data_IF_509163062809
#
_entry.id   IF_509163062809
#
_cell.length_a   1.000
_cell.length_b   1.000
_cell.length_c   1.000
_cell.angle_alpha   90.00
_cell.angle_beta   90.00
_cell.angle_gamma   90.00
#
_symmetry.space_group_name_H-M   'P 1'
#
loop_
_entity.id
_entity.type
_entity.pdbx_description
1 polymer ?
#
# COMPACT_ATOMS: atom_id res chain seq x y z
N UNK A 1 8.29 -2.64 -5.50
CA UNK A 1 8.53 -1.30 -5.86
C UNK A 1 7.88 -0.11 -5.45
N UNK A 2 6.45 -0.62 -5.19
CA UNK A 2 5.49 -0.04 -4.23
C UNK A 2 6.27 1.13 -3.23
N UNK A 3 6.98 1.09 -2.02
CA UNK A 3 7.34 1.40 -1.15
C UNK A 3 8.98 2.03 -1.36
N UNK A 4 9.33 1.65 -2.97
CA UNK A 4 10.36 2.89 -3.06
C UNK A 4 9.85 4.17 -3.43
N UNK A 5 8.46 4.31 -4.27
CA UNK A 5 8.30 5.54 -4.87
C UNK A 5 7.78 6.19 -4.08
N UNK A 6 6.92 5.57 -2.98
CA UNK A 6 6.01 6.33 -2.40
C UNK A 6 7.18 7.44 -1.17
N UNK A 7 8.32 6.96 -0.84
CA UNK A 7 8.80 7.81 -0.15
C UNK A 7 10.37 8.39 -1.05
N UNK A 8 10.73 8.25 -1.91
CA UNK A 8 11.65 8.64 -2.71
C UNK A 8 10.96 9.99 -3.52
N UNK A 9 9.92 9.45 -3.86
CA UNK A 9 9.14 10.43 -4.80
C UNK A 9 9.05 12.15 -3.99
N UNK A 10 8.67 12.09 -2.89
CA UNK A 10 8.68 13.34 -2.36
C UNK A 10 10.12 13.66 -2.25
N UNK A 11 10.85 12.87 -1.37
CA UNK A 11 11.96 13.75 -1.33
C UNK A 11 13.02 13.90 -2.46
N UNK A 12 12.99 13.92 -3.54
CA UNK A 12 13.63 14.09 -4.88
C UNK A 12 13.08 14.83 -5.21
N UNK A 13 11.36 14.99 -5.40
CA UNK A 13 10.45 16.63 -5.56
C UNK A 13 10.71 17.36 -4.68
N UNK A 14 10.84 17.61 -3.45
CA UNK A 14 11.29 18.43 -2.93
C UNK A 14 12.62 18.84 -3.53
N UNK A 15 14.23 18.25 -3.17
CA UNK A 15 14.84 18.66 -3.76
C UNK A 15 15.12 19.67 -5.11
N UNK A 16 14.41 19.07 -6.07
CA UNK A 16 14.25 19.62 -7.29
C UNK A 16 13.43 20.57 -7.53
N UNK A 17 12.67 20.49 -6.49
CA UNK A 17 12.00 21.87 -6.34
C UNK A 17 12.82 23.35 -6.06
N UNK A 18 13.36 22.79 -5.19
CA UNK A 18 14.14 24.23 -4.27
C UNK A 18 14.77 25.16 -5.58
N UNK A 19 14.68 26.46 -5.71
CA UNK A 19 15.61 27.52 -6.24
C UNK A 19 16.72 27.94 -5.51
N UNK A 20 17.01 27.52 -3.98
CA UNK A 20 18.24 27.60 -3.47
C UNK A 20 19.08 26.40 -3.60
N UNK A 21 18.95 25.35 -4.50
CA UNK A 21 20.04 24.26 -4.34
C UNK A 21 20.27 24.25 -6.06
N UNK A 22 20.06 25.02 -6.99
CA UNK A 22 19.94 25.15 -8.38
C UNK A 22 19.46 26.42 -9.00
N UNK A 23 19.81 26.97 -9.74
CA UNK A 23 19.26 28.27 -10.38
C UNK A 23 17.75 27.87 -11.45
N UNK A 24 18.23 26.71 -12.11
CA UNK A 24 17.07 25.61 -12.71
C UNK A 24 16.13 25.06 -12.03
N UNK A 25 16.28 25.07 -10.58
CA UNK A 25 14.95 24.33 -9.72
C UNK A 25 14.03 24.76 -9.90
N UNK A 26 12.75 25.06 -9.99
CA UNK A 26 11.47 25.38 -9.87
C UNK A 26 10.69 24.21 -9.38
N UNK A 27 9.29 24.74 -8.79
CA UNK A 27 7.90 24.05 -8.89
C UNK A 27 7.27 22.80 -10.02
N UNK A 28 8.04 22.99 -11.23
CA UNK A 28 8.00 22.28 -12.78
C UNK A 28 9.05 21.50 -12.96
N UNK A 29 10.07 21.78 -12.38
CA UNK A 29 11.56 20.83 -12.45
C UNK A 29 11.36 19.29 -12.32
N UNK A 30 10.60 19.04 -10.86
CA UNK A 30 9.86 17.40 -10.45
C UNK A 30 9.18 16.94 -11.78
N UNK A 31 8.20 17.25 -12.08
CA UNK A 31 7.69 16.85 -13.44
C UNK A 31 8.00 17.18 -14.62
N UNK A 32 8.91 17.97 -15.00
CA UNK A 32 9.22 17.57 -16.15
C UNK A 32 10.98 16.46 -15.73
N UNK A 33 11.64 16.03 -15.27
CA UNK A 33 11.43 14.76 -15.02
C UNK A 33 11.20 13.34 -15.02
N UNK A 34 10.20 13.64 -13.82
CA UNK A 34 9.11 12.74 -13.88
C UNK A 34 8.87 11.97 -15.69
N UNK A 35 8.21 13.68 -16.32
CA UNK A 35 8.20 12.81 -17.71
C UNK A 35 9.28 12.56 -18.81
N UNK A 36 10.25 12.85 -18.59
CA UNK A 36 11.52 12.24 -18.89
C UNK A 36 11.77 10.57 -18.55
N UNK A 37 11.74 10.26 -17.28
CA UNK A 37 11.96 8.93 -16.85
C UNK A 37 10.63 8.63 -16.99
N UNK A 38 9.39 8.75 -17.43
CA UNK A 38 7.81 8.10 -18.19
C UNK A 38 8.42 7.35 -19.79
N UNK A 39 9.29 9.17 -20.08
CA UNK A 39 9.04 8.66 -21.95
C UNK A 39 10.31 7.29 -21.92
N UNK A 40 11.27 7.45 -21.16
CA UNK A 40 12.79 6.59 -20.71
C UNK A 40 11.62 5.27 -20.59
N UNK A 41 10.80 5.01 -19.93
CA UNK A 41 10.36 3.67 -19.50
C UNK A 41 9.54 3.45 -20.49
N UNK A 42 8.70 3.64 -20.80
CA UNK A 42 8.08 3.19 -22.90
C UNK A 42 9.02 3.32 -23.60
N UNK A 43 9.98 3.95 -23.76
CA UNK A 43 11.24 3.47 -24.80
C UNK A 43 11.79 2.20 -24.28
N UNK A 44 12.20 1.90 -23.21
CA UNK A 44 12.35 0.82 -22.29
C UNK A 44 11.49 -0.59 -22.64
N UNK A 45 10.12 -0.59 -22.58
CA UNK A 45 9.63 -1.35 -22.61
C UNK A 45 9.03 -1.74 -24.10
N UNK A 46 8.96 -0.57 -24.88
CA UNK A 46 8.47 -0.74 -26.23
C UNK A 46 9.62 -1.98 -27.01
N UNK A 47 11.14 -1.35 -26.34
CA UNK A 47 12.53 -2.34 -27.03
C UNK A 47 13.06 -4.03 -26.45
N UNK A 48 12.66 -3.64 -24.86
CA UNK A 48 12.90 -5.11 -24.49
C UNK A 48 11.85 -5.92 -23.94
N UNK A 49 10.78 -5.57 -23.70
CA UNK A 49 9.50 -6.49 -23.69
C UNK A 49 9.26 -7.18 -24.52
N UNK A 50 9.47 -8.11 -24.84
CA UNK A 50 9.24 -8.84 -26.04
C UNK A 50 7.70 -9.94 -25.45
N UNK A 51 6.48 -8.84 -26.44
CA UNK A 51 5.75 -9.73 -25.94
C UNK A 51 5.29 -11.87 -25.30
N UNK A 52 5.14 -12.02 -23.98
CA UNK A 52 5.00 -13.07 -23.90
C UNK A 52 4.27 -13.93 -23.77
N UNK A 53 3.35 -13.88 -24.35
CA UNK A 53 1.96 -14.69 -24.48
C UNK A 53 2.21 -14.68 -26.58
N UNK A 54 1.94 -16.13 -26.36
CA UNK A 54 2.35 -16.78 -27.98
C UNK A 54 0.40 -16.37 -27.92
N UNK A 55 0.56 -16.28 -29.74
CA UNK A 55 -0.70 -15.35 -30.74
C UNK A 55 -1.60 -15.98 -30.06
N UNK A 56 -2.02 -17.62 -30.11
CA UNK A 56 -3.12 -18.44 -29.75
C UNK A 56 -3.97 -17.87 -28.55
N UNK A 57 -3.14 -17.37 -27.75
CA UNK A 57 -3.77 -16.87 -26.26
C UNK A 57 -3.73 -15.35 -26.01
N UNK A 58 -3.71 -14.51 -27.19
CA UNK A 58 -3.60 -13.21 -26.80
C UNK A 58 -5.13 -12.88 -27.28
N UNK A 59 -5.84 -12.06 -25.66
CA UNK A 59 -7.14 -11.84 -26.28
C UNK A 59 -7.01 -10.72 -26.77
N UNK A 60 -8.37 -10.63 -27.56
CA UNK A 60 -8.49 -9.11 -28.25
C UNK A 60 -9.50 -8.67 -26.84
N UNK A 61 -9.13 -8.25 -25.98
CA UNK A 61 -10.15 -6.83 -25.24
C UNK A 61 -10.18 -5.84 -25.70
N UNK A 62 -11.76 -5.53 -26.07
CA UNK A 62 -12.15 -3.96 -26.03
C UNK A 62 -11.71 -3.00 -24.83
N UNK A 63 -11.24 -1.98 -25.01
CA UNK A 63 -10.86 -0.71 -24.33
C UNK A 63 -12.51 -0.30 -23.76
N UNK A 64 -12.43 -0.90 -21.93
CA UNK A 64 -13.57 -0.18 -21.59
C UNK A 64 -13.59 1.14 -20.50
N UNK A 65 -13.82 1.93 -20.64
CA UNK A 65 -13.95 3.58 -19.76
C UNK A 65 -13.97 3.04 -18.61
N UNK A 66 -15.00 2.23 -18.36
CA UNK A 66 -15.59 2.03 -16.86
C UNK A 66 -15.33 0.65 -16.84
N UNK A 67 -13.91 0.65 -16.92
CA UNK A 67 -13.39 -0.70 -16.55
C UNK A 67 -13.23 -0.94 -14.99
N UNK A 68 -13.07 0.31 -14.51
CA UNK A 68 -12.08 -0.02 -13.04
C UNK A 68 -13.96 -0.18 -12.11
N UNK A 69 -15.10 0.60 -12.15
CA UNK A 69 -16.31 0.45 -11.44
C UNK A 69 -16.63 -1.00 -11.68
N UNK A 70 -16.81 -1.66 -12.81
CA UNK A 70 -17.32 -3.02 -13.15
C UNK A 70 -16.35 -4.11 -12.55
N UNK A 71 -14.87 -3.68 -12.59
CA UNK A 71 -13.87 -4.55 -12.20
C UNK A 71 -14.63 -4.52 -10.09
N UNK A 72 -14.56 -3.90 -9.67
CA UNK A 72 -14.87 -3.49 -8.13
C UNK A 72 -16.37 -4.46 -8.29
N UNK A 73 -17.60 -4.27 -8.87
CA UNK A 73 -18.50 -5.21 -9.01
C UNK A 73 -18.48 -6.76 -9.07
N UNK A 74 -17.48 -7.15 -9.97
CA UNK A 74 -17.21 -8.55 -10.25
C UNK A 74 -15.83 -9.08 -8.69
N UNK A 75 -15.14 -7.93 -8.29
CA UNK A 75 -14.42 -8.61 -6.97
C UNK A 75 -15.41 -8.75 -6.24
N UNK A 76 -16.76 -7.95 -5.71
CA UNK A 76 -17.44 -9.00 -4.97
C UNK A 76 -19.05 -9.28 -4.78
N UNK A 77 -18.80 -10.00 -6.09
CA UNK A 77 -20.19 -10.59 -7.20
C UNK A 77 -19.59 -12.17 -6.93
N UNK A 78 -18.30 -12.27 -7.30
CA UNK A 78 -17.74 -13.56 -7.43
C UNK A 78 -17.44 -14.51 -6.08
N UNK A 79 -18.54 -15.43 -5.79
CA UNK A 79 -18.14 -16.10 -4.22
C UNK A 79 -16.85 -16.85 -4.08
N UNK A 80 -16.10 -16.85 -4.68
CA UNK A 80 -15.05 -17.69 -4.49
C UNK A 80 -13.84 -16.67 -4.18
N UNK A 81 -13.91 -15.26 -5.07
CA UNK A 81 -12.69 -14.12 -4.88
C UNK A 81 -12.88 -13.34 -3.89
N UNK A 82 -14.29 -13.13 -2.92
CA UNK A 82 -15.26 -11.98 -2.41
C UNK A 82 -14.13 -11.69 -1.44
N UNK A 83 -13.93 -13.22 -0.42
CA UNK A 83 -13.41 -12.59 0.61
C UNK A 83 -12.54 -12.58 0.89
N UNK A 84 -11.27 -12.85 -0.20
CA UNK A 84 -9.89 -12.16 -0.54
C UNK A 84 -9.68 -10.75 -0.61
N UNK A 85 -10.89 -10.04 -1.74
CA UNK A 85 -11.06 -8.76 -2.12
C UNK A 85 -11.16 -7.83 -1.29
N UNK A 86 -12.46 -8.46 -0.02
CA UNK A 86 -13.03 -8.11 1.04
C UNK A 86 -11.45 -7.45 2.32
N UNK A 87 -10.78 -8.80 2.20
CA UNK A 87 -9.32 -8.61 3.16
C UNK A 87 -8.65 -7.44 2.34
N UNK A 88 -8.38 -7.52 1.08
CA UNK A 88 -7.26 -6.69 0.20
C UNK A 88 -8.48 -5.12 0.73
N UNK A 89 -9.27 -5.12 0.27
CA UNK A 89 -10.03 -3.59 0.61
C UNK A 89 -9.68 -3.03 2.31
N UNK A 90 -10.46 -4.07 3.31
CA UNK A 90 -10.20 -3.74 4.26
C UNK A 90 -8.58 -3.24 5.23
N UNK A 91 -7.73 -4.19 4.58
CA UNK A 91 -6.26 -3.99 5.18
C UNK A 91 -5.89 -2.87 4.58
N UNK A 92 -6.34 -2.90 2.99
CA UNK A 92 -5.62 -1.07 2.36
C UNK A 92 -6.64 0.23 2.87
N UNK A 93 -7.52 0.04 2.97
CA UNK A 93 -8.24 1.00 3.80
C UNK A 93 -7.29 1.27 4.63
N UNK A 94 -7.65 0.20 5.96
CA UNK A 94 -6.51 0.75 7.28
C UNK A 94 -5.54 1.09 7.31
N UNK A 95 -4.62 0.65 6.00
CA UNK A 95 -3.14 1.89 5.65
C UNK A 95 -3.25 2.67 5.11
N UNK A 96 -4.22 2.90 4.15
CA UNK A 96 -4.52 4.06 3.82
C UNK A 96 -4.94 5.22 4.82
N UNK A 97 -5.64 4.74 5.23
CA UNK A 97 -6.12 5.89 6.75
C UNK A 97 -5.39 6.53 7.67
N UNK A 98 -4.06 5.26 7.86
CA UNK A 98 -3.15 5.68 8.55
C UNK A 98 -2.03 6.32 8.07
N UNK A 99 -1.91 6.31 6.97
CA UNK A 99 -1.07 7.05 6.12
C UNK A 99 -1.41 8.18 5.74
N UNK A 100 -2.31 9.14 5.59
CA UNK A 100 -2.87 10.43 5.36
C UNK A 100 -3.36 10.55 6.44
N UNK A 101 -3.63 10.49 7.88
CA UNK A 101 -4.14 11.06 8.52
C UNK A 101 -3.17 10.87 10.11
N UNK A 102 -2.45 9.80 9.84
CA UNK A 102 -1.52 9.93 11.25
C UNK A 102 -0.58 10.77 12.06
N UNK A 103 -0.40 11.77 10.82
CA UNK A 103 0.49 13.29 10.94
C UNK A 103 -0.82 14.09 11.55
N UNK A 104 -1.79 13.58 11.83
CA UNK A 104 -2.84 14.54 12.90
C UNK A 104 -2.28 14.22 14.22
N UNK A 105 -2.14 12.67 14.66
CA UNK A 105 -1.86 12.22 15.71
C UNK A 105 -0.35 12.78 16.31
N UNK A 106 0.45 12.95 15.52
CA UNK A 106 1.97 13.16 15.19
C UNK A 106 2.08 14.69 15.90
N UNK A 107 1.36 15.46 14.83
CA UNK A 107 1.28 17.07 15.29
C UNK A 107 0.56 17.41 17.08
N UNK A 108 -0.78 16.56 17.18
CA UNK A 108 -1.54 16.86 18.58
C UNK A 108 -1.02 16.30 19.22
N UNK A 109 -0.52 14.66 19.53
CA UNK A 109 0.19 14.47 21.05
C UNK A 109 1.18 14.31 20.68
N UNK A 110 2.56 14.97 19.88
CA UNK A 110 3.94 15.01 20.68
C UNK A 110 4.28 15.97 20.21
N UNK A 111 3.58 17.17 19.83
CA UNK A 111 3.72 18.82 19.20
C UNK A 111 4.94 18.31 17.92
N UNK A 112 4.88 17.22 17.02
CA UNK A 112 6.00 17.48 15.61
C UNK A 112 5.92 18.32 14.98
N UNK A 113 7.05 18.73 14.81
CA UNK A 113 7.23 19.87 13.77
C UNK A 113 7.70 19.52 12.15
N UNK A 114 7.36 20.09 11.19
CA UNK A 114 7.36 19.80 9.95
C UNK A 114 8.75 19.17 9.72
N UNK A 115 9.83 19.03 10.42
CA UNK A 115 11.43 18.69 10.09
C UNK A 115 10.52 17.03 10.59
N UNK A 116 9.95 17.08 11.84
CA UNK A 116 10.30 15.65 12.25
C UNK A 116 9.17 14.72 11.56
N UNK A 117 7.70 15.06 11.28
CA UNK A 117 7.29 14.81 10.06
C UNK A 117 7.91 13.90 9.22
N UNK A 118 8.51 14.34 8.11
CA UNK A 118 9.42 14.52 7.40
C UNK A 118 10.69 13.12 7.86
N UNK A 119 11.34 13.49 8.53
CA UNK A 119 12.01 11.69 9.56
C UNK A 119 11.35 10.78 9.92
N UNK A 120 9.82 11.08 10.41
CA UNK A 120 9.22 9.83 10.40
C UNK A 120 8.23 8.80 9.09
N UNK A 121 8.21 10.19 8.85
CA UNK A 121 7.62 8.96 7.16
C UNK A 121 9.18 8.60 6.49
N UNK A 122 9.95 9.21 6.12
CA UNK A 122 11.34 8.98 5.78
C UNK A 122 11.59 7.26 6.17
N UNK A 123 11.90 7.28 7.76
CA UNK A 123 11.46 6.16 8.28
C UNK A 123 11.07 5.12 7.78
N UNK A 124 9.85 5.05 7.73
CA UNK A 124 8.84 4.25 7.54
C UNK A 124 9.26 3.56 6.01
N UNK A 125 9.38 4.67 5.10
CA UNK A 125 9.49 4.01 3.46
C UNK A 125 11.21 3.50 4.06
N UNK A 126 12.40 3.81 4.71
CA UNK A 126 13.30 3.53 4.02
C UNK A 126 13.24 2.02 4.67
N UNK A 127 12.67 1.90 6.16
CA UNK A 127 12.42 0.15 6.47
C UNK A 127 11.15 0.03 5.82
N UNK A 128 10.08 0.12 5.02
CA UNK A 128 9.48 -0.19 3.91
C UNK A 128 10.82 -1.38 2.62
N UNK A 129 11.30 -0.02 2.49
CA UNK A 129 12.39 -0.60 1.40
C UNK A 129 13.07 -2.29 1.64
N UNK A 130 13.90 -1.40 2.69
CA UNK A 130 14.78 -3.02 3.70
C UNK A 130 13.88 -3.90 3.67
N UNK A 131 12.82 -4.05 3.95
CA UNK A 131 11.75 -5.57 4.24
C UNK A 131 11.42 -5.41 2.98
N UNK A 132 11.23 -5.03 2.10
CA UNK A 132 10.64 -5.56 0.13
C UNK A 132 11.87 -5.76 -0.04
N UNK A 133 13.25 -5.51 0.41
CA UNK A 133 14.36 -5.54 -0.67
C UNK A 133 15.31 -7.04 0.22
N UNK A 134 15.43 -7.30 1.61
CA UNK A 134 16.41 -7.98 2.58
C UNK A 134 15.48 -9.04 2.84
N UNK A 135 14.07 -8.93 3.74
CA UNK A 135 13.40 -9.36 4.75
C UNK A 135 12.30 -10.71 4.09
N UNK A 136 11.45 -10.11 2.61
CA UNK A 136 11.02 -10.65 2.05
C UNK A 136 11.32 -12.26 1.31
N UNK A 137 12.31 -12.04 0.73
CA UNK A 137 12.90 -13.09 0.11
C UNK A 137 13.13 -14.47 0.85
N UNK A 138 13.76 -14.23 2.13
CA UNK A 138 14.19 -15.56 3.22
C UNK A 138 12.57 -15.88 3.74
N UNK A 139 11.63 -14.71 3.77
CA UNK A 139 10.72 -15.31 4.66
C UNK A 139 9.41 -16.27 3.77
N UNK A 140 9.38 -15.46 2.39
CA UNK A 140 8.71 -16.31 1.52
C UNK A 140 9.48 -18.08 0.99
N UNK A 141 10.54 -18.15 1.73
CA UNK A 141 11.39 -19.32 1.45
C UNK A 141 11.09 -20.07 2.44
N UNK A 142 10.85 -19.45 3.61
CA UNK A 142 10.03 -20.57 4.78
C UNK A 142 8.79 -20.73 5.04
N UNK A 143 7.64 -19.49 4.57
CA UNK A 143 6.91 -19.51 4.84
C UNK A 143 5.71 -19.31 3.56
N UNK A 144 4.77 -19.99 3.52
CA UNK A 144 3.87 -19.88 2.38
C UNK A 144 2.92 -18.62 2.53
N UNK A 145 2.35 -17.96 1.58
CA UNK A 145 1.98 -16.93 1.44
C UNK A 145 0.13 -16.44 2.59
N UNK A 146 -0.10 -17.86 2.58
CA UNK A 146 -1.66 -17.68 3.55
C UNK A 146 -0.83 -17.63 4.82
N UNK A 147 0.25 -18.35 5.21
CA UNK A 147 1.02 -18.56 7.03
C UNK A 147 1.20 -17.31 7.11
N UNK A 148 2.07 -16.78 6.18
CA UNK A 148 2.35 -15.05 6.21
C UNK A 148 1.12 -14.58 6.72
N UNK A 149 -0.06 -13.99 6.16
CA UNK A 149 -1.22 -13.67 6.26
C UNK A 149 -2.28 -13.55 7.19
N UNK A 150 -1.62 -14.88 8.00
CA UNK A 150 -2.35 -15.31 9.24
C UNK A 150 -1.93 -14.51 10.38
N UNK A 151 -1.05 -14.47 10.35
CA UNK A 151 -0.32 -13.59 11.15
C UNK A 151 0.21 -12.31 11.57
N UNK A 152 0.75 -11.54 10.34
CA UNK A 152 1.14 -9.96 9.86
C UNK A 152 -0.04 -9.39 10.26
N UNK A 153 -1.29 -9.57 10.01
CA UNK A 153 -2.38 -8.66 10.33
C UNK A 153 -3.18 -8.45 11.79
N UNK A 154 -2.83 -9.85 12.11
CA UNK A 154 -2.92 -9.75 14.07
C UNK A 154 -1.64 -9.02 14.98
N UNK A 155 -0.44 -9.32 13.97
CA UNK A 155 0.76 -8.52 14.85
C UNK A 155 0.48 -7.02 14.61
N UNK A 156 -0.08 -6.49 13.57
CA UNK A 156 -0.17 -4.99 12.98
C UNK A 156 -1.35 -4.21 13.88
N UNK A 157 -2.38 -5.38 14.29
CA UNK A 157 -3.55 -4.63 15.27
C UNK A 157 -2.75 -4.31 16.29
N UNK A 158 -1.98 -4.96 16.65
CA UNK A 158 -1.11 -5.06 18.41
C UNK A 158 -0.24 -3.32 18.21
N UNK A 159 0.69 -3.47 16.77
CA UNK A 159 1.62 -2.28 16.98
C UNK A 159 0.34 -1.11 16.69
N UNK A 160 -0.60 -1.16 16.13
CA UNK A 160 -1.67 0.09 15.96
C UNK A 160 -1.57 0.38 17.07
N UNK A 161 -2.35 -0.45 18.02
CA UNK A 161 -2.94 -0.29 19.57
C UNK A 161 -1.96 0.40 20.40
N UNK A 162 -0.77 -0.51 20.02
CA UNK A 162 0.61 0.19 21.05
C UNK A 162 1.12 1.94 20.89
N UNK A 163 0.58 2.13 19.50
CA UNK A 163 0.88 4.04 19.05
C UNK A 163 0.07 4.45 20.44
N UNK A 164 -1.33 4.01 20.64
CA UNK A 164 -1.72 5.33 21.81
C UNK A 164 -1.24 4.97 22.85
N UNK A 165 -0.33 3.95 23.31
CA UNK A 165 0.41 3.93 24.72
C UNK A 165 1.67 4.95 24.76
N UNK A 166 2.16 5.08 23.83
CA UNK A 166 4.01 5.43 23.67
C UNK A 166 3.49 6.91 23.84
N UNK A 167 4.16 7.35 25.54
CA UNK A 167 4.81 8.52 26.16
C UNK A 167 5.72 9.68 24.97
N UNK A 168 6.45 9.12 24.25
CA UNK A 168 7.50 10.35 23.56
C UNK A 168 7.76 9.76 22.30
N UNK A 169 8.14 10.92 21.42
CA UNK A 169 8.03 10.61 19.99
C UNK A 169 9.47 9.71 19.81
N UNK A 170 10.78 9.70 20.58
CA UNK A 170 11.85 8.76 20.50
C UNK A 170 11.43 7.25 20.41
N UNK A 171 10.24 6.98 21.45
CA UNK A 171 10.17 5.73 21.80
C UNK A 171 8.82 5.42 20.49
N UNK A 172 8.09 6.24 19.81
CA UNK A 172 7.88 6.16 18.38
C UNK A 172 8.57 5.14 17.83
N UNK A 173 9.69 5.57 17.61
CA UNK A 173 10.14 5.17 16.53
C UNK A 173 10.56 3.51 16.48
N UNK A 174 10.46 2.86 17.16
CA UNK A 174 10.98 1.95 17.98
C UNK A 174 9.55 0.72 17.83
N UNK A 175 8.24 1.42 17.94
CA UNK A 175 6.67 0.74 17.19
C UNK A 175 6.78 1.09 15.75
N UNK A 176 7.24 1.98 15.61
CA UNK A 176 6.81 1.97 14.07
C UNK A 176 8.13 1.65 13.06
N UNK A 177 8.85 1.10 13.79
CA UNK A 177 9.62 -0.39 12.55
C UNK A 177 9.10 -1.46 12.68
N UNK A 178 8.05 -1.95 13.33
CA UNK A 178 7.41 -2.92 12.85
C UNK A 178 5.88 -2.53 12.00
N UNK A 179 5.87 -1.52 11.54
CA UNK A 179 4.54 -1.27 10.63
C UNK A 179 5.44 -1.48 9.02
N UNK A 180 6.18 -1.41 8.31
CA UNK A 180 6.79 -1.54 7.39
C UNK A 180 7.15 -2.74 7.54
N UNK A 181 8.06 -3.48 8.27
CA UNK A 181 8.22 -4.82 8.36
C UNK A 181 7.14 -5.54 8.63
N UNK A 182 6.15 -5.64 9.30
CA UNK A 182 4.73 -6.83 9.14
C UNK A 182 3.71 -6.14 7.41
N UNK A 183 3.78 -4.92 7.07
CA UNK A 183 2.82 -4.75 6.09
C UNK A 183 3.80 -4.70 4.88
N UNK A 184 5.21 -4.79 5.12
CA UNK A 184 5.91 -5.05 4.10
C UNK A 184 6.00 -6.53 3.45
N UNK A 185 5.82 -7.22 4.55
CA UNK A 185 5.87 -8.29 4.42
C UNK A 185 4.14 -9.14 3.70
N UNK A 186 2.73 -8.10 4.22
CA UNK A 186 1.23 -8.55 4.40
C UNK A 186 0.73 -8.52 2.65
N UNK A 187 1.56 -7.24 2.20
CA UNK A 187 0.93 -6.31 0.66
C UNK A 187 1.19 -7.72 -0.49
N UNK A 188 2.80 -7.97 -0.30
CA UNK A 188 3.14 -8.90 -1.84
C UNK A 188 2.20 -10.17 -1.72
N UNK A 189 2.45 -10.84 0.04
CA UNK A 189 1.63 -12.04 -0.41
C UNK A 189 0.31 -11.89 -0.19
N UNK A 190 -0.47 -11.21 0.04
CA UNK A 190 -1.68 -10.97 -0.85
C UNK A 190 -2.14 -10.82 -2.01
N UNK A 191 -1.05 -9.77 -2.58
CA UNK A 191 -1.18 -10.26 -4.34
C UNK A 191 -0.64 -11.32 -4.96
N UNK A 192 0.40 -12.26 -4.13
CA UNK A 192 0.10 -13.67 -4.60
C UNK A 192 -0.57 -14.75 -4.41
N UNK A 193 -1.49 -14.75 -3.42
CA UNK A 193 -2.92 -15.26 -3.18
C UNK A 193 -3.57 -14.83 -4.44
N UNK A 194 -3.88 -13.86 -4.57
CA UNK A 194 -5.04 -13.06 -5.77
C UNK A 194 -4.87 -13.73 -6.68
N UNK A 195 -3.33 -13.54 -7.18
CA UNK A 195 -2.46 -14.30 -8.36
C UNK A 195 -2.64 -15.73 -8.63
N UNK A 196 -2.80 -16.58 -7.85
CA UNK A 196 -3.11 -18.10 -7.74
C UNK A 196 -4.49 -18.09 -7.47
N UNK A 197 -5.67 -17.46 -7.26
CA UNK A 197 -6.70 -17.69 -7.41
C UNK A 197 -7.75 -18.75 -8.60
N UNK A 198 -7.10 -18.28 -9.72
CA UNK A 198 -7.33 -19.24 -11.08
C UNK A 198 -5.99 -18.57 -11.80
N UNK A 199 -6.81 -19.91 -12.79
CA UNK A 199 -5.05 -19.59 -14.24
C UNK A 199 -4.46 -19.25 -14.36
N UNK A 200 -3.17 -18.97 -15.25
CA UNK A 200 -2.61 -18.07 -15.63
C UNK A 200 -3.32 -17.25 -16.67
N UNK A 201 -4.29 -17.51 -17.49
CA UNK A 201 -4.83 -16.98 -18.35
C UNK A 201 -6.02 -15.60 -17.50
N UNK A 202 -6.65 -16.58 -16.20
CA UNK A 202 -7.06 -14.90 -15.49
C UNK A 202 -6.64 -14.31 -14.32
N UNK A 203 -5.06 -14.36 -14.25
CA UNK A 203 -4.06 -14.00 -13.43
C UNK A 203 -3.87 -12.41 -13.57
N UNK A 204 -4.14 -11.85 -15.45
CA UNK A 204 -3.77 -10.21 -15.33
C UNK A 204 -5.42 -9.47 -14.89
N UNK A 205 -6.20 -9.98 -15.61
CA UNK A 205 -7.72 -9.60 -14.77
C UNK A 205 -7.81 -9.64 -13.48
N UNK A 206 -7.40 -10.65 -12.84
CA UNK A 206 -7.58 -10.31 -11.34
C UNK A 206 -6.86 -9.38 -10.25
N UNK A 207 -5.90 -9.39 -11.05
CA UNK A 207 -4.84 -7.99 -11.07
C UNK A 207 -4.90 -6.82 -11.16
N UNK A 208 -6.03 -6.63 -12.11
CA UNK A 208 -6.59 -5.47 -12.65
C UNK A 208 -7.80 -5.43 -11.27
N UNK A 209 -8.66 -6.35 -11.23
CA UNK A 209 -9.05 -6.48 -9.92
C UNK A 209 -8.78 -5.67 -8.80
N UNK A 210 -7.69 -6.33 -8.30
CA UNK A 210 -6.91 -5.94 -7.03
C UNK A 210 -6.54 -4.79 -7.10
N UNK A 211 -6.00 -4.18 -8.28
CA UNK A 211 -5.80 -2.39 -8.44
C UNK A 211 -7.31 -2.21 -8.09
N UNK A 212 -8.25 -1.85 -8.77
CA UNK A 212 -9.53 -1.58 -8.82
C UNK A 212 -9.91 -1.09 -7.31
N UNK A 213 -9.88 -2.14 -6.39
CA UNK A 213 -10.17 -2.77 -5.33
C UNK A 213 -8.95 -1.81 -4.37
N UNK A 214 -7.99 -1.75 -4.39
CA UNK A 214 -7.34 -0.69 -3.40
C UNK A 214 -6.95 0.72 -3.95
N UNK A 215 -7.64 0.96 -5.49
CA UNK A 215 -7.87 2.60 -5.44
C UNK A 215 -9.25 2.62 -4.52
N UNK A 216 -10.43 1.54 -4.70
CA UNK A 216 -11.46 2.51 -3.93
C UNK A 216 -10.63 2.40 -2.69
N UNK A 217 -9.97 1.76 -2.31
CA UNK A 217 -9.88 1.66 -0.37
C UNK A 217 -8.64 2.86 -0.11
N UNK A 218 -8.43 3.63 -1.35
CA UNK A 218 -7.49 4.50 -1.27
C UNK A 218 -8.01 6.11 -1.35
N UNK A 219 -9.43 6.14 -2.22
CA UNK A 219 -10.30 6.88 -2.55
C UNK A 219 -11.23 7.47 -1.28
N UNK A 220 -11.68 6.34 -0.55
CA UNK A 220 -12.80 6.66 0.57
C UNK A 220 -11.97 7.38 1.84
N UNK A 221 -10.72 6.58 2.12
CA UNK A 221 -10.25 7.67 3.59
C UNK A 221 -10.24 9.18 3.52
N UNK A 222 -9.86 9.72 2.39
CA UNK A 222 -10.51 11.36 2.93
C UNK A 222 -11.72 11.30 3.06
N UNK A 223 -12.44 11.02 2.32
CA UNK A 223 -13.70 11.28 2.00
C UNK A 223 -14.55 11.40 3.84
N UNK A 224 -14.30 10.08 4.92
CA UNK A 224 -14.96 10.25 5.70
C UNK A 224 -13.54 10.81 7.07
N UNK A 225 -12.57 10.54 6.86
CA UNK A 225 -11.20 10.85 7.32
C UNK A 225 -11.28 12.30 8.49
N UNK A 226 -11.25 13.16 7.72
CA UNK A 226 -11.79 14.43 8.17
C UNK A 226 -12.47 14.35 9.25
N UNK A 227 -13.79 13.97 8.99
CA UNK A 227 -14.65 14.09 10.00
C UNK A 227 -14.30 13.11 11.49
N UNK A 228 -14.20 12.12 10.76
CA UNK A 228 -13.17 11.18 12.37
C UNK A 228 -11.70 11.68 12.96
N UNK A 229 -11.18 11.69 12.67
CA UNK A 229 -9.91 12.24 12.80
C UNK A 229 -10.34 13.86 13.73
N UNK A 230 -11.25 14.32 12.90
CA UNK A 230 -11.75 15.94 13.39
C UNK A 230 -12.58 15.82 14.90
N UNK A 231 -12.82 14.84 15.20
CA UNK A 231 -13.66 14.79 16.60
C UNK A 231 -12.32 14.39 17.61
N UNK A 232 -11.53 13.60 17.31
CA UNK A 232 -10.31 12.85 18.24
C UNK A 232 -9.07 12.75 17.22
N UNK A 233 -8.27 13.21 17.81
CA UNK A 233 -6.95 12.43 16.88
C UNK A 233 -6.50 11.17 16.87
N UNK A 234 -6.72 10.22 18.10
CA UNK A 234 -6.52 9.09 18.06
C UNK A 234 -7.50 7.69 17.60
N UNK A 235 -8.70 8.74 16.92
CA UNK A 235 -9.41 7.97 15.88
C UNK A 235 -8.63 7.60 14.52
N UNK A 236 -7.92 8.09 14.58
CA UNK A 236 -6.88 7.74 13.25
C UNK A 236 -6.48 6.02 13.45
N UNK A 237 -5.89 6.27 14.28
CA UNK A 237 -5.08 4.91 15.11
C UNK A 237 -6.28 3.58 15.11
N UNK A 238 -7.73 3.84 16.31
CA UNK A 238 -8.12 2.88 16.03
C UNK A 238 -9.13 2.51 15.31
N UNK A 239 -9.45 3.02 14.13
CA UNK A 239 -9.74 3.12 12.53
C UNK A 239 -9.25 2.17 12.12
N UNK A 240 -7.71 2.14 12.01
CA UNK A 240 -6.58 1.39 11.44
C UNK A 240 -6.62 0.25 12.03
N UNK A 241 -6.60 -0.16 13.17
CA UNK A 241 -6.47 -1.22 14.02
C UNK A 241 -7.76 -2.06 13.78
N UNK A 242 -9.20 -1.41 13.94
CA UNK A 242 -9.96 -2.17 13.65
C UNK A 242 -10.08 -2.55 12.35
N UNK A 243 -9.33 -1.77 11.30
CA UNK A 243 -9.56 -2.58 9.98
C UNK A 243 -8.67 -3.84 9.90
N UNK A 244 -7.42 -3.86 10.42
CA UNK A 244 -6.53 -4.92 10.62
C UNK A 244 -7.04 -6.08 10.94
N UNK A 245 -7.88 -5.37 12.44
CA UNK A 245 -8.06 -6.78 12.91
C UNK A 245 -9.66 -7.37 12.47
N UNK A 246 -10.01 -6.55 11.63
CA UNK A 246 -11.65 -7.08 10.57
C UNK A 246 -10.72 -7.71 9.39
N UNK A 247 -9.98 -7.16 8.48
CA UNK A 247 -9.34 -7.98 7.71
C UNK A 247 -8.50 -9.29 8.46
N UNK A 248 -7.74 -9.42 9.45
CA UNK A 248 -7.49 -10.53 10.00
C UNK A 248 -8.81 -11.69 9.86
N UNK A 249 -9.65 -11.39 10.48
CA UNK A 249 -11.05 -12.43 11.27
C UNK A 249 -11.34 -12.92 9.71
N UNK A 250 -11.86 -11.80 8.77
CA UNK A 250 -12.32 -12.09 7.41
C UNK A 250 -10.86 -13.38 6.67
N UNK A 251 -9.59 -13.13 6.95
CA UNK A 251 -8.78 -13.95 6.11
C UNK A 251 -9.01 -15.23 6.47
N UNK A 252 -9.14 -15.28 8.28
CA UNK A 252 -9.03 -16.56 8.82
C UNK A 252 -10.40 -17.22 8.40
N UNK A 253 -11.56 -16.96 8.54
CA UNK A 253 -12.78 -17.64 7.66
C UNK A 253 -12.41 -17.94 6.39
N UNK A 254 -11.89 -16.90 5.68
CA UNK A 254 -11.45 -17.47 4.07
C UNK A 254 -10.72 -18.33 3.56
N UNK A 255 -9.92 -18.99 4.68
CA UNK A 255 -9.04 -19.65 4.37
C UNK A 255 -9.34 -21.09 4.88
N UNK A 256 -10.87 -21.60 5.91
CA UNK A 256 -11.45 -22.63 5.53
C UNK A 256 -12.07 -23.01 4.22
N UNK A 257 -11.94 -22.45 3.37
CA UNK A 257 -12.90 -22.14 1.81
C UNK A 257 -11.85 -22.84 1.31
N UNK A 258 -10.60 -22.21 1.15
CA UNK A 258 -8.95 -23.00 0.30
C UNK A 258 -8.63 -23.79 1.15
#
# INVERSE_FOLDING_TARGET
AFGASLFIGPALGGFLSDPAIHSWFNYATPFWLSAALTAFNLCQVAWQLSETLPPEKRRQTDFRIFIGPINIVKAFRDPVCRSLFLVVFVLGFGFNFFTQFFQVLLITKFAATRAQLGIVFSYLGIWGILTQAVIIRPVSRKFTPAQILNTTPLLLTGVFLSILLVPSLPLLFVVLLFIPLFNGLSNPNLTALISGLRGAEDQGELLGINQSVLAMAQFLPPLIGGYIVGNHYSLSIWVTAMCYIIGWILFIRTRQTF
#
